data_IF_063336658515
#
_entry.id   IF_063336658515
#
_cell.length_a   1.000
_cell.length_b   1.000
_cell.length_c   1.000
_cell.angle_alpha   90.00
_cell.angle_beta   90.00
_cell.angle_gamma   90.00
#
_symmetry.space_group_name_H-M   'P 1'
#
loop_
_entity.id
_entity.type
_entity.pdbx_description
1 polymer ?
#
# COMPACT_ATOMS: atom_id res chain seq x y z
N UNK A 1 -44.04 8.01 13.42
CA UNK A 1 -43.26 9.00 12.47
C UNK A 1 -42.27 7.89 11.75
N UNK A 2 -42.73 8.37 10.15
CA UNK A 2 -42.36 7.72 9.04
C UNK A 2 -41.57 8.46 7.77
N UNK A 3 -40.17 9.41 8.71
CA UNK A 3 -39.80 10.00 7.59
C UNK A 3 -38.92 9.23 6.79
N UNK A 4 -38.62 9.58 5.71
CA UNK A 4 -38.25 9.30 4.43
C UNK A 4 -37.14 9.97 3.79
N UNK A 5 -35.77 9.69 3.78
CA UNK A 5 -34.94 10.52 2.90
C UNK A 5 -34.31 9.93 2.10
N UNK A 6 -34.24 10.39 0.63
CA UNK A 6 -34.12 9.55 -0.40
C UNK A 6 -32.76 10.46 -1.08
N UNK A 7 -31.55 9.93 -1.41
CA UNK A 7 -30.56 10.12 -2.07
C UNK A 7 -30.60 9.81 -3.76
N UNK A 8 -30.27 10.46 -4.81
CA UNK A 8 -29.96 10.02 -6.05
C UNK A 8 -28.80 10.48 -6.23
N UNK A 9 -28.10 10.12 -6.79
CA UNK A 9 -26.37 10.27 -7.13
C UNK A 9 -26.38 9.84 -9.16
N UNK A 10 -25.88 10.43 -9.19
CA UNK A 10 -25.51 10.61 -10.62
C UNK A 10 -23.85 10.87 -10.51
N UNK A 11 -23.47 9.51 -11.23
CA UNK A 11 -21.69 9.62 -11.54
C UNK A 11 -21.38 9.57 -12.74
N UNK A 12 -20.46 10.40 -13.53
CA UNK A 12 -20.23 10.18 -14.45
C UNK A 12 -18.89 10.65 -14.14
N UNK A 13 -17.52 9.61 -14.63
CA UNK A 13 -16.04 9.31 -14.45
C UNK A 13 -15.75 9.13 -15.64
N UNK A 14 -14.33 9.53 -16.24
CA UNK A 14 -13.36 9.21 -16.87
C UNK A 14 -12.18 8.59 -16.53
N UNK A 15 -12.54 7.38 -16.85
CA UNK A 15 -11.45 6.55 -15.66
C UNK A 15 -9.88 6.78 -15.84
N UNK A 16 -9.76 6.34 -17.25
CA UNK A 16 -8.79 7.04 -17.90
C UNK A 16 -7.45 8.00 -17.11
N UNK A 17 -8.46 8.91 -17.70
CA UNK A 17 -7.90 10.32 -16.85
C UNK A 17 -7.32 10.30 -15.16
N UNK A 18 -8.30 9.53 -14.72
CA UNK A 18 -8.04 9.28 -13.20
C UNK A 18 -7.47 8.35 -12.80
N UNK A 19 -6.90 7.45 -13.44
CA UNK A 19 -6.21 6.07 -13.13
C UNK A 19 -4.82 6.72 -13.37
N UNK A 20 -4.29 7.47 -14.54
CA UNK A 20 -3.12 8.26 -15.15
C UNK A 20 -1.95 8.04 -14.11
N UNK A 21 -2.33 9.43 -13.34
CA UNK A 21 -1.37 9.71 -12.32
C UNK A 21 -1.05 8.62 -11.25
N UNK A 22 -2.06 7.92 -11.12
CA UNK A 22 -2.13 6.79 -9.62
C UNK A 22 -0.91 5.71 -10.68
N UNK A 23 -1.04 5.58 -11.74
CA UNK A 23 -0.37 4.19 -12.61
C UNK A 23 0.97 4.72 -12.66
N UNK A 24 1.23 6.68 -13.07
CA UNK A 24 2.53 6.82 -12.92
C UNK A 24 3.21 6.25 -11.43
N UNK A 25 2.40 6.72 -10.48
CA UNK A 25 2.98 6.66 -9.07
C UNK A 25 3.35 5.62 -9.00
N UNK A 26 2.78 4.52 -8.91
CA UNK A 26 2.94 3.11 -8.95
C UNK A 26 4.53 2.92 -9.72
N UNK A 27 4.63 3.04 -10.68
CA UNK A 27 5.92 2.44 -11.77
C UNK A 27 6.56 3.35 -11.07
N UNK A 28 7.00 4.61 -10.49
CA UNK A 28 7.53 5.02 -9.89
C UNK A 28 8.23 4.63 -8.50
N UNK A 29 7.36 4.32 -7.77
CA UNK A 29 7.48 3.68 -6.10
C UNK A 29 7.98 1.96 -6.98
N UNK A 30 7.63 1.16 -7.67
CA UNK A 30 8.36 0.07 -8.56
C UNK A 30 9.71 0.48 -8.81
N UNK A 31 9.96 1.46 -9.41
CA UNK A 31 11.70 1.87 -9.70
C UNK A 31 12.21 2.12 -9.19
N UNK A 32 11.72 2.57 -7.53
CA UNK A 32 12.76 2.91 -6.78
C UNK A 32 12.88 1.62 -5.77
N UNK A 33 11.83 1.02 -5.21
CA UNK A 33 11.43 0.04 -4.63
C UNK A 33 12.55 -1.09 -4.83
N UNK A 34 13.07 -1.17 -6.37
CA UNK A 34 14.39 -2.13 -7.08
C UNK A 34 15.44 -2.19 -6.25
N UNK A 35 15.90 -0.91 -5.58
CA UNK A 35 17.15 -0.04 -4.99
C UNK A 35 17.39 -0.13 -3.43
N UNK A 36 15.82 -0.62 -3.38
CA UNK A 36 16.05 -0.26 -1.37
C UNK A 36 16.05 -1.91 -1.09
N UNK A 37 16.82 -2.12 -0.12
CA UNK A 37 17.43 -3.36 0.66
C UNK A 37 17.62 -2.74 2.36
N UNK A 38 16.80 -4.13 2.76
CA UNK A 38 16.15 -3.93 4.49
C UNK A 38 17.03 -4.99 5.04
N UNK A 39 17.62 -4.04 6.43
CA UNK A 39 17.96 -5.03 7.16
C UNK A 39 16.65 -5.47 8.11
N UNK A 40 16.82 -6.59 8.78
CA UNK A 40 16.26 -6.66 10.21
C UNK A 40 16.81 -6.82 11.48
N UNK A 41 16.48 -6.40 12.41
CA UNK A 41 17.54 -6.18 13.56
C UNK A 41 17.90 -7.72 13.90
N UNK A 42 17.22 -8.38 13.55
CA UNK A 42 17.53 -10.41 14.17
C UNK A 42 18.47 -10.72 13.38
N UNK A 43 18.42 -10.39 11.84
CA UNK A 43 19.56 -10.73 10.94
C UNK A 43 20.90 -9.60 9.96
N UNK A 44 21.83 -10.88 9.84
CA UNK A 44 22.97 -9.29 9.74
C UNK A 44 23.05 -8.92 8.29
N UNK A 45 22.32 -9.73 7.28
CA UNK A 45 22.35 -9.38 6.30
C UNK A 45 21.33 -8.68 5.41
N UNK A 46 20.99 -7.73 4.48
CA UNK A 46 20.72 -6.58 3.59
C UNK A 46 19.74 -7.96 2.74
N UNK A 47 18.59 -7.99 2.62
CA UNK A 47 17.29 -8.61 1.81
C UNK A 47 16.98 -7.27 0.88
N UNK A 48 16.89 -7.57 -0.11
CA UNK A 48 16.29 -6.59 -0.97
C UNK A 48 14.54 -6.45 -0.46
N UNK A 49 14.07 -5.38 -1.25
CA UNK A 49 12.43 -4.86 -0.89
C UNK A 49 11.80 -5.95 -1.91
N UNK A 50 11.74 -7.16 -1.23
CA UNK A 50 11.70 -8.56 -2.52
C UNK A 50 9.94 -8.02 -2.58
N UNK A 51 9.16 -7.98 -1.72
CA UNK A 51 7.40 -7.50 -2.24
C UNK A 51 7.05 -6.11 -3.12
N UNK A 52 8.01 -5.65 -3.66
CA UNK A 52 7.32 -4.49 -4.78
C UNK A 52 6.29 -4.68 -5.11
N UNK A 53 5.53 -6.16 -5.67
CA UNK A 53 4.44 -5.97 -6.02
C UNK A 53 3.27 -6.33 -5.14
N UNK A 54 3.60 -6.52 -3.38
CA UNK A 54 2.94 -6.43 -2.41
C UNK A 54 2.71 -5.30 -2.54
N UNK A 55 3.82 -4.28 -1.59
CA UNK A 55 3.48 -2.69 -1.76
C UNK A 55 2.78 -2.00 -3.01
N UNK A 56 2.91 -2.20 -3.94
CA UNK A 56 2.20 -1.87 -5.20
C UNK A 56 0.22 -2.74 -5.33
N UNK A 57 0.41 -3.65 -4.93
CA UNK A 57 -1.09 -4.47 -4.73
C UNK A 57 -1.82 -3.73 -3.41
N UNK A 58 -1.09 -3.29 -2.53
CA UNK A 58 -1.55 -2.33 -1.25
C UNK A 58 -2.18 -1.57 -1.74
N UNK A 59 -1.97 -0.42 -3.19
CA UNK A 59 -3.05 -0.21 -4.05
C UNK A 59 -3.94 -0.22 -5.28
N UNK A 60 -3.88 -1.30 -4.90
CA UNK A 60 -5.20 -1.97 -5.50
C UNK A 60 -6.52 -2.47 -5.18
N UNK A 61 -7.24 -2.05 -5.32
CA UNK A 61 -8.93 -2.53 -5.24
C UNK A 61 -9.14 -3.80 -4.42
N UNK A 62 -8.02 -5.12 -4.63
CA UNK A 62 -8.29 -6.40 -3.83
C UNK A 62 -6.42 -6.32 -3.24
N UNK A 63 -5.80 -5.74 -2.40
CA UNK A 63 -4.70 -5.87 -2.25
C UNK A 63 -4.71 -7.39 -1.73
N UNK A 64 -3.12 -7.56 -1.51
CA UNK A 64 -2.55 -8.83 -1.48
C UNK A 64 -2.55 -8.64 0.71
N UNK A 65 -3.30 -9.62 0.96
CA UNK A 65 -3.00 -9.61 2.51
C UNK A 65 -2.29 -10.72 3.13
N UNK A 66 -1.59 -11.12 4.56
CA UNK A 66 -1.70 -12.29 4.99
C UNK A 66 -2.80 -12.93 5.58
N UNK A 67 -3.07 -14.29 5.42
CA UNK A 67 -3.95 -14.83 6.04
C UNK A 67 -4.15 -14.24 7.34
N UNK A 68 -5.72 -14.06 7.73
CA UNK A 68 -6.52 -13.82 8.58
C UNK A 68 -6.56 -11.99 8.97
N UNK A 69 -5.52 -11.46 8.42
CA UNK A 69 -5.32 -10.23 8.48
C UNK A 69 -6.81 -9.54 7.80
N UNK A 70 -7.18 -8.11 7.92
CA UNK A 70 -8.35 -7.64 7.50
C UNK A 70 -7.91 -7.11 5.90
N UNK A 71 -8.27 -7.10 5.24
CA UNK A 71 -8.49 -5.96 3.55
C UNK A 71 -8.48 -4.77 3.99
N UNK A 72 -7.81 -3.91 3.83
CA UNK A 72 -7.63 -2.21 3.95
C UNK A 72 -7.92 -2.02 2.63
N UNK A 73 -8.88 -1.35 1.97
CA UNK A 73 -9.65 -0.70 0.40
C UNK A 73 -9.97 0.67 0.86
N UNK A 74 -9.41 1.57 1.79
CA UNK A 74 -8.93 3.35 2.18
C UNK A 74 -7.98 3.71 1.44
N UNK A 75 -8.03 4.27 0.52
CA UNK A 75 -7.17 5.35 -0.42
C UNK A 75 -6.02 6.18 0.86
N UNK A 76 -6.99 6.66 1.86
CA UNK A 76 -6.44 7.36 2.89
C UNK A 76 -5.35 7.06 3.56
N UNK A 77 -5.13 5.79 4.00
CA UNK A 77 -4.61 4.51 4.33
C UNK A 77 -3.35 3.76 3.87
N UNK A 78 -3.96 3.51 2.56
CA UNK A 78 -2.77 3.09 1.77
C UNK A 78 -1.85 4.42 1.63
N UNK A 79 -2.14 5.43 1.27
CA UNK A 79 -1.59 6.59 1.20
C UNK A 79 -0.67 6.73 2.32
N UNK A 80 -1.21 6.51 3.82
CA UNK A 80 -0.46 6.58 5.09
C UNK A 80 0.68 5.59 5.43
N UNK A 81 0.23 4.87 4.66
CA UNK A 81 1.30 3.62 4.97
C UNK A 81 2.20 3.89 4.01
N UNK A 82 2.30 4.03 3.03
CA UNK A 82 3.36 4.87 1.95
C UNK A 82 4.08 5.66 2.09
N UNK A 83 4.04 6.79 2.80
CA UNK A 83 4.11 7.99 3.43
C UNK A 83 5.07 7.33 4.66
N UNK A 84 4.63 6.68 5.72
CA UNK A 84 5.62 5.76 6.64
C UNK A 84 6.57 4.88 5.88
N UNK A 85 6.61 4.31 4.74
CA UNK A 85 7.31 3.49 4.01
C UNK A 85 8.78 4.44 3.17
N UNK A 86 8.58 5.57 3.32
CA UNK A 86 9.22 6.52 2.87
C UNK A 86 10.06 7.40 3.79
N UNK A 87 9.47 7.53 4.92
CA UNK A 87 10.01 8.23 6.27
C UNK A 87 10.92 7.51 6.50
N UNK A 88 10.67 6.07 6.88
CA UNK A 88 11.09 5.29 6.93
C UNK A 88 12.88 4.82 6.48
N UNK A 89 12.60 5.07 5.25
CA UNK A 89 13.85 4.86 3.60
C UNK A 89 15.01 6.23 4.16
N UNK A 90 14.15 7.13 4.95
CA UNK A 90 15.25 8.51 4.54
C UNK A 90 15.41 8.58 6.61
N UNK A 91 15.53 7.36 7.26
CA UNK A 91 15.52 7.76 8.70
C UNK A 91 14.17 8.60 9.85
N UNK A 92 13.52 9.32 9.29
CA UNK A 92 12.49 9.74 9.47
C UNK A 92 11.41 8.68 10.75
N UNK A 93 10.96 9.21 11.67
CA UNK A 93 9.69 8.93 12.29
C UNK A 93 8.74 8.76 11.41
N UNK A 94 7.82 7.36 11.66
CA UNK A 94 5.68 7.37 11.06
C UNK A 94 5.35 8.23 11.66
N UNK A 95 4.78 8.96 10.28
CA UNK A 95 3.74 10.37 10.94
C UNK A 95 2.16 9.18 11.34
N UNK A 96 2.26 8.31 11.50
CA UNK A 96 0.92 7.08 11.14
C UNK A 96 0.93 5.87 12.58
N UNK A 97 -0.09 5.32 12.61
CA UNK A 97 0.10 3.89 13.51
C UNK A 97 -0.10 2.67 11.94
N UNK A 98 0.10 3.22 10.48
CA UNK A 98 0.38 2.10 9.86
C UNK A 98 1.43 1.33 9.56
N UNK A 99 1.52 0.22 9.74
CA UNK A 99 2.73 -0.68 9.90
C UNK A 99 2.49 -1.51 8.67
N UNK A 100 4.00 -1.57 8.67
CA UNK A 100 4.77 -1.77 7.04
C UNK A 100 5.00 -3.37 7.23
N UNK A 101 5.41 -3.85 8.40
CA UNK A 101 6.03 -4.86 8.40
C UNK A 101 5.67 -6.18 7.79
N UNK A 102 4.35 -6.60 7.90
CA UNK A 102 3.58 -7.86 6.51
C UNK A 102 3.67 -7.03 4.91
N UNK A 103 4.02 -5.97 4.54
CA UNK A 103 4.00 -5.81 3.26
C UNK A 103 5.41 -5.29 2.53
N UNK A 104 6.37 -5.27 3.67
CA UNK A 104 8.12 -5.69 3.87
C UNK A 104 8.55 -6.90 3.28
N UNK A 105 7.45 -8.17 3.89
CA UNK A 105 8.27 -9.33 4.58
C UNK A 105 6.87 -10.34 2.56
N UNK A 106 8.16 -10.91 2.47
CA UNK A 106 7.80 -11.99 1.23
C UNK A 106 6.38 -12.72 1.73
N UNK A 107 5.26 -13.08 1.30
CA UNK A 107 4.10 -14.02 2.01
C UNK A 107 4.81 -15.53 1.57
N UNK A 108 5.31 -16.34 2.42
CA UNK A 108 5.61 -17.54 2.65
C UNK A 108 3.93 -18.05 1.96
N UNK A 109 4.05 -18.53 1.19
CA UNK A 109 2.69 -19.46 0.90
C UNK A 109 3.08 -20.75 1.32
N UNK A 110 2.96 -21.04 2.13
CA UNK A 110 2.71 -22.46 2.95
C UNK A 110 1.85 -23.32 1.97
N UNK A 111 2.01 -23.87 0.72
CA UNK A 111 1.49 -24.72 0.01
C UNK A 111 1.12 -26.03 0.98
#
# INVERSE_FOLDING_TARGET
MGGKNTIVMHNTCEDSLLAAPLIIDMILIAEISTRISLKRNDKEDYTPLHPVNVLLSYWSKAPLVPKGSPLVNALSKQRAMLENFFRACIGLAPDSNMLLEYKTEGFQTNE
#
